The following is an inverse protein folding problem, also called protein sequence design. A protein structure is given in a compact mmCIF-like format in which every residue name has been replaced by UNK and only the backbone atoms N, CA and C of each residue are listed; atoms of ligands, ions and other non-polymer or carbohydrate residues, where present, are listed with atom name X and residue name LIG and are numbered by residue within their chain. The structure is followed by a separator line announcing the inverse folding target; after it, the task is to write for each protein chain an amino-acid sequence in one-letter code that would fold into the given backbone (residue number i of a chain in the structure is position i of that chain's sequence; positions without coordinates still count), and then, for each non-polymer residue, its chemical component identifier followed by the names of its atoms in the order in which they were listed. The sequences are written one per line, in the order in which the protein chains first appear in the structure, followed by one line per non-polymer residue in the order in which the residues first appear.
data_IF_567033061815
#
_entry.id   IF_567033061815
#
_cell.length_a   1.000
_cell.length_b   1.000
_cell.length_c   1.000
_cell.angle_alpha   90.00
_cell.angle_beta   90.00
_cell.angle_gamma   90.00
#
_symmetry.space_group_name_H-M   'P 1'
#
loop_
_entity.id
_entity.type
_entity.pdbx_description
1 polymer ?
#
# COMPACT_ATOMS: atom_id res chain seq x y z
N UNK A 1 19.54 2.04 -15.97
CA UNK A 1 18.82 1.94 -15.05
C UNK A 1 19.48 2.63 -13.97
N UNK A 2 19.50 3.98 -13.61
CA UNK A 2 20.10 5.06 -12.78
C UNK A 2 20.54 4.45 -11.59
N UNK A 3 21.12 5.21 -10.86
CA UNK A 3 21.49 5.00 -9.51
C UNK A 3 20.16 5.14 -8.44
N UNK A 4 19.34 6.34 -8.96
CA UNK A 4 18.00 6.51 -8.25
C UNK A 4 17.04 5.23 -8.43
N UNK A 5 16.96 4.78 -9.46
CA UNK A 5 16.03 3.72 -9.95
C UNK A 5 16.60 2.73 -9.34
N UNK A 6 17.59 2.11 -9.16
CA UNK A 6 17.99 1.43 -7.86
C UNK A 6 17.77 1.11 -6.58
N UNK A 7 17.38 2.18 -6.09
CA UNK A 7 17.23 2.93 -5.11
C UNK A 7 15.78 2.84 -4.94
N UNK A 8 15.03 3.11 -5.79
CA UNK A 8 13.49 3.34 -5.81
C UNK A 8 13.07 1.64 -5.75
N UNK A 9 13.74 0.56 -7.01
CA UNK A 9 13.47 -0.29 -6.60
C UNK A 9 13.79 -1.18 -5.15
N UNK A 10 14.83 -1.27 -4.66
CA UNK A 10 15.07 -1.54 -3.48
C UNK A 10 14.15 -1.03 -2.45
N UNK A 11 13.29 0.25 -2.66
CA UNK A 11 12.47 0.45 -1.24
C UNK A 11 11.44 0.24 -1.53
N UNK A 12 10.48 0.06 -3.17
CA UNK A 12 9.96 -0.93 -3.29
C UNK A 12 9.85 -2.49 -2.89
N UNK A 13 10.21 -3.14 -3.11
CA UNK A 13 11.15 -4.28 -2.54
C UNK A 13 11.12 -4.49 -1.50
N UNK A 14 11.63 -3.65 -0.31
CA UNK A 14 11.54 -3.48 0.67
C UNK A 14 9.89 -3.23 1.61
N UNK A 15 9.50 -2.85 1.15
CA UNK A 15 7.89 -2.22 1.55
C UNK A 15 7.02 -4.04 1.04
N UNK A 16 7.29 -4.57 0.15
CA UNK A 16 6.55 -5.51 -0.13
C UNK A 16 7.23 -6.60 0.81
N UNK A 17 8.73 -7.08 0.78
CA UNK A 17 8.51 -7.90 1.66
C UNK A 17 8.10 -7.82 3.50
N UNK A 18 8.61 -6.34 4.21
CA UNK A 18 7.76 -6.25 4.88
C UNK A 18 6.51 -6.00 5.47
N UNK A 19 5.19 -6.04 3.96
CA UNK A 19 3.77 -6.42 4.00
C UNK A 19 3.86 -7.46 3.93
N UNK A 20 4.64 -8.71 3.66
CA UNK A 20 4.26 -9.79 3.34
C UNK A 20 4.20 -10.38 4.80
N UNK A 21 5.59 -10.39 5.55
CA UNK A 21 5.40 -10.67 6.63
C UNK A 21 4.41 -10.23 7.98
N UNK A 22 4.26 -8.74 7.66
CA UNK A 22 3.05 -8.55 8.38
C UNK A 22 1.57 -9.47 8.85
N UNK A 23 1.31 -9.82 6.94
CA UNK A 23 0.38 -10.46 6.60
C UNK A 23 0.47 -11.87 6.65
N UNK A 24 1.83 -12.67 6.28
CA UNK A 24 1.51 -14.04 6.71
C UNK A 24 2.55 -14.19 7.79
N UNK A 25 2.84 -13.66 9.00
CA UNK A 25 3.49 -14.26 9.66
C UNK A 25 2.50 -13.19 11.02
N UNK A 26 2.65 -11.87 10.92
CA UNK A 26 1.82 -11.43 12.12
C UNK A 26 0.24 -11.65 12.08
N UNK A 27 -0.35 -11.10 11.10
CA UNK A 27 -2.05 -11.65 11.14
C UNK A 27 -2.14 -12.94 10.62
N UNK A 28 -1.54 -14.03 10.44
CA UNK A 28 -2.52 -14.92 10.93
C UNK A 28 -1.54 -15.72 12.19
N UNK A 29 -0.48 -15.26 13.17
CA UNK A 29 -1.03 -15.42 14.39
C UNK A 29 -1.67 -14.94 15.44
N UNK A 30 -2.28 -13.48 14.96
CA UNK A 30 -3.16 -12.80 16.00
C UNK A 30 -4.52 -13.09 15.43
N UNK A 31 -5.06 -13.49 14.69
CA UNK A 31 -6.04 -13.61 13.29
C UNK A 31 -6.67 -12.36 13.74
N UNK A 32 -7.08 -11.86 12.13
CA UNK A 32 -7.74 -10.26 12.20
C UNK A 32 -9.14 -10.56 12.70
N UNK A 33 -9.53 -9.34 13.23
CA UNK A 33 -10.84 -9.18 13.82
C UNK A 33 -11.49 -8.29 12.32
N UNK A 34 -12.87 -8.95 12.33
CA UNK A 34 -13.95 -7.95 11.44
C UNK A 34 -13.38 -6.49 10.85
N UNK A 35 -13.33 -5.83 11.74
CA UNK A 35 -13.08 -4.40 11.41
C UNK A 35 -11.64 -4.43 10.82
N UNK A 36 -10.70 -4.92 11.06
CA UNK A 36 -9.52 -4.85 9.99
C UNK A 36 -9.78 -5.94 8.76
N UNK A 37 -10.05 -6.74 8.67
CA UNK A 37 -10.67 -7.54 7.43
C UNK A 37 -11.27 -7.04 6.53
N UNK A 38 -12.05 -5.35 6.95
CA UNK A 38 -12.95 -4.34 5.82
C UNK A 38 -11.60 -3.38 5.78
N UNK A 39 -11.02 -2.64 7.15
CA UNK A 39 -9.91 -2.06 6.70
C UNK A 39 -8.71 -1.98 5.98
N UNK A 40 -8.41 -3.44 5.79
CA UNK A 40 -6.58 -3.11 4.73
C UNK A 40 -7.18 -3.41 3.56
N UNK A 41 -7.98 -3.87 2.70
CA UNK A 41 -8.82 -4.01 1.51
C UNK A 41 -9.31 -2.91 0.91
N UNK A 42 -9.42 -1.45 2.61
CA UNK A 42 -9.86 -0.16 2.09
C UNK A 42 -8.44 0.14 1.75
N UNK A 43 -7.43 -0.05 2.87
CA UNK A 43 -6.42 0.92 2.38
C UNK A 43 -5.39 0.67 1.42
N UNK A 44 -5.67 -0.89 0.86
CA UNK A 44 -4.85 -1.28 -0.51
C UNK A 44 -5.92 -0.48 -1.53
N UNK A 45 -6.98 -0.36 -1.33
CA UNK A 45 -7.51 0.22 -2.58
C UNK A 45 -7.42 1.39 -3.21
N UNK A 46 -7.05 2.25 -2.13
CA UNK A 46 -7.02 3.69 -2.00
C UNK A 46 -5.07 4.22 -2.55
N UNK A 47 -4.38 2.96 -1.97
CA UNK A 47 -3.26 2.54 -2.98
C UNK A 47 -3.11 2.54 -4.34
N UNK A 48 -4.27 1.67 -4.72
CA UNK A 48 -4.31 1.48 -6.12
C UNK A 48 -4.41 1.82 -6.50
N UNK A 49 -5.29 3.36 -6.14
CA UNK A 49 -6.28 4.18 -7.09
C UNK A 49 -5.27 5.20 -7.28
N UNK A 50 -3.56 5.32 -6.89
CA UNK A 50 -2.98 6.20 -7.27
C UNK A 50 -2.56 5.42 -7.97
N UNK A 51 -2.25 4.26 -8.48
CA UNK A 51 -1.41 3.77 -9.43
C UNK A 51 -2.24 3.76 -10.57
N UNK A 52 -3.54 3.46 -10.30
CA UNK A 52 -4.70 3.76 -11.56
C UNK A 52 -4.60 4.40 -12.55
N UNK A 53 -4.07 6.06 -11.69
CA UNK A 53 -3.72 7.39 -11.98
C UNK A 53 -2.39 7.39 -13.26
N UNK A 54 -1.50 6.88 -12.32
CA UNK A 54 -0.13 6.80 -12.68
C UNK A 54 0.01 6.41 -14.48
N UNK A 55 -0.79 4.79 -14.11
CA UNK A 55 -0.49 4.09 -15.46
C UNK A 55 -1.93 4.02 -16.73
N UNK A 56 -3.10 5.13 -16.29
CA UNK A 56 -3.77 5.01 -17.19
C UNK A 56 -4.44 6.65 -17.50
N UNK A 57 -3.66 7.80 -16.68
CA UNK A 57 -4.33 9.25 -16.98
C UNK A 57 -2.56 9.70 -17.36
N UNK A 58 -3.23 11.03 -18.38
CA UNK A 58 -2.51 12.12 -19.20
C UNK A 58 -1.46 12.51 -17.58
N UNK A 59 -0.49 13.58 -17.36
CA UNK A 59 0.28 14.55 -16.59
C UNK A 59 -0.29 15.43 -16.96
N UNK A 60 -1.45 16.06 -16.44
CA UNK A 60 -2.57 17.50 -16.29
C UNK A 60 -2.57 17.50 -14.87
N UNK A 61 -2.27 19.43 -15.12
CA UNK A 61 -2.26 19.99 -13.59
C UNK A 61 -3.78 19.22 -12.27
N UNK A 62 -4.79 19.05 -13.29
CA UNK A 62 -6.02 18.43 -12.94
C UNK A 62 -5.91 17.22 -12.56
N UNK A 63 -5.12 16.09 -13.49
CA UNK A 63 -4.81 14.41 -12.65
C UNK A 63 -3.30 14.54 -11.80
N UNK A 64 -2.54 16.02 -11.67
CA UNK A 64 -2.04 15.89 -10.49
C UNK A 64 -2.64 15.90 -9.13
N UNK A 65 -3.76 17.10 -8.84
CA UNK A 65 -4.37 17.51 -7.67
C UNK A 65 -5.11 15.98 -7.53
N UNK A 66 -5.84 15.25 -8.38
CA UNK A 66 -6.45 13.81 -7.97
C UNK A 66 -5.25 12.88 -7.29
N UNK A 67 -4.12 12.84 -8.22
CA UNK A 67 -3.28 12.34 -7.58
C UNK A 67 -2.86 12.29 -6.43
N UNK A 68 -2.24 13.77 -5.82
CA UNK A 68 -1.96 14.25 -4.85
C UNK A 68 -3.44 14.55 -3.71
N UNK A 69 -4.86 14.13 -3.93
CA UNK A 69 -5.69 13.77 -3.29
C UNK A 69 -5.82 12.35 -2.77
N UNK A 70 -5.43 11.33 -3.63
CA UNK A 70 -5.89 10.21 -3.24
C UNK A 70 -4.59 9.53 -2.78
N UNK A 71 -2.84 10.10 -2.69
CA UNK A 71 -1.95 9.77 -1.48
C UNK A 71 -2.25 10.50 -0.55
N UNK A 72 -2.78 11.53 -0.62
CA UNK A 72 -3.16 12.30 1.12
C UNK A 72 -4.48 11.61 1.45
N UNK A 73 -5.23 10.78 1.30
CA UNK A 73 -6.24 10.05 1.54
C UNK A 73 -5.49 9.08 1.95
N UNK A 74 -4.45 7.87 1.16
CA UNK A 74 -4.51 6.80 1.27
C UNK A 74 -3.24 6.94 2.75
N UNK A 75 -2.44 7.64 2.54
CA UNK A 75 -2.01 8.28 4.06
C UNK A 75 -2.64 8.36 5.61
N UNK A 76 -3.82 8.99 5.17
CA UNK A 76 -4.64 8.91 6.08
C UNK A 76 -5.12 7.79 6.89
N UNK A 77 -5.76 7.46 5.53
CA UNK A 77 -6.52 5.71 5.69
C UNK A 77 -5.43 5.08 6.88
N UNK A 78 -4.18 5.08 6.32
CA UNK A 78 -3.01 3.96 7.27
C UNK A 78 -3.09 4.17 8.42
N UNK A 79 -3.18 5.91 9.03
CA UNK A 79 -2.81 6.51 10.33
C UNK A 79 -4.19 5.69 11.33
N UNK A 80 -5.21 5.46 10.51
CA UNK A 80 -6.84 5.17 11.66
C UNK A 80 -6.09 4.07 12.04
N UNK A 81 -5.40 2.77 11.70
CA UNK A 81 -5.01 1.90 11.87
C UNK A 81 -4.02 2.00 13.79
N UNK A 82 -3.22 2.91 13.78
CA UNK A 82 -2.34 2.66 14.86
C UNK A 82 -3.38 2.42 16.33
N UNK A 83 -4.67 3.56 16.06
CA UNK A 83 -5.34 3.00 17.16
C UNK A 83 -5.38 1.62 17.73
N UNK A 84 -5.92 0.88 16.57
CA UNK A 84 -6.17 -0.16 17.31
C UNK A 84 -4.76 -0.99 17.11
N UNK A 85 -3.78 -0.70 16.53
CA UNK A 85 -2.22 -1.46 17.03
C UNK A 85 -1.76 -1.51 17.94
N UNK A 86 -1.92 -0.22 18.70
CA UNK A 86 -1.73 0.01 19.99
C UNK A 86 -2.36 -0.50 21.60
N UNK A 87 -3.24 -1.63 20.97
CA UNK A 87 -4.48 -1.92 21.52
C UNK A 87 -4.25 -4.02 21.69
N UNK A 88 -3.29 -4.21 20.44
CA UNK A 88 -3.61 -5.33 19.74
C UNK A 88 -2.14 -6.05 19.34
N UNK A 89 -1.38 -4.96 18.95
CA UNK A 89 0.46 -5.68 18.52
C UNK A 89 1.19 -5.39 19.73
N UNK A 90 2.20 -6.69 18.86
CA UNK A 90 3.04 -6.74 20.00
C UNK A 90 4.19 -5.68 19.31
N UNK A 91 5.36 -5.46 20.38
CA UNK A 91 6.00 -4.33 19.96
C UNK A 91 7.08 -4.50 18.72
N UNK A 92 7.31 -5.89 18.69
CA UNK A 92 8.01 -6.09 17.25
C UNK A 92 7.10 -5.62 15.56
N UNK A 93 5.35 -6.07 16.00
CA UNK A 93 4.92 -6.18 15.16
C UNK A 93 4.01 -4.25 14.70
N UNK A 94 4.25 -3.44 16.35
CA UNK A 94 3.97 -1.81 16.21
C UNK A 94 5.76 -1.48 15.79
N UNK A 95 6.41 -2.24 15.27
CA UNK A 95 7.71 -1.43 15.05
C UNK A 95 7.76 -2.00 13.42
N UNK A 96 7.16 -3.17 12.80
CA UNK A 96 7.11 -3.16 11.27
C UNK A 96 6.25 -2.42 10.84
N UNK A 97 4.91 -2.19 11.85
CA UNK A 97 3.80 -0.56 10.73
C UNK A 97 4.44 0.17 10.96
N UNK A 98 5.42 1.09 11.87
CA UNK A 98 6.01 2.08 11.69
C UNK A 98 7.19 2.25 10.68
N UNK A 99 7.41 1.32 10.15
CA UNK A 99 8.42 1.06 9.07
C UNK A 99 7.75 1.10 7.98
N UNK A 100 6.41 0.52 7.93
CA UNK A 100 5.77 0.44 6.85
C UNK A 100 4.99 2.00 6.53
N UNK A 101 4.67 2.52 7.90
CA UNK A 101 4.11 3.82 7.98
C UNK A 101 4.91 5.02 6.76
N UNK A 102 6.10 4.35 7.40
CA UNK A 102 7.36 5.49 6.36
C UNK A 102 7.48 5.07 5.26
N UNK A 103 7.51 3.81 4.94
CA UNK A 103 7.77 3.26 3.75
C UNK A 103 6.61 4.40 2.44
N UNK A 104 5.56 3.51 3.30
CA UNK A 104 3.96 4.39 2.27
C UNK A 104 4.24 5.41 1.61
N UNK A 105 4.42 6.72 1.83
CA UNK A 105 4.67 8.01 1.51
C UNK A 105 5.51 8.08 0.64
N UNK A 106 6.78 7.30 0.93
CA UNK A 106 8.19 7.60 -0.22
C UNK A 106 7.70 6.68 -1.30
N UNK A 107 7.24 5.66 -1.09
CA UNK A 107 6.43 4.64 -2.38
C UNK A 107 5.49 5.49 -2.90
N UNK A 108 4.75 6.47 -2.59
CA UNK A 108 3.99 7.46 -3.43
C UNK A 108 4.73 8.85 -4.11
N UNK A 109 5.47 8.94 -3.03
CA UNK A 109 6.81 10.28 -4.20
C UNK A 109 6.92 9.27 -5.34
N UNK A 110 8.01 7.74 -5.42
CA UNK A 110 8.93 7.00 -5.96
C UNK A 110 7.94 7.51 -7.20
N UNK A 111 6.50 6.59 -7.33
CA UNK A 111 5.50 6.47 -7.98
C UNK A 111 5.16 7.81 -8.81
N UNK A 112 5.02 8.90 -8.16
CA UNK A 112 4.90 10.51 -8.97
C UNK A 112 6.12 10.77 -9.47
N UNK A 113 6.84 10.25 -9.56
CA UNK A 113 8.36 10.85 -10.11
C UNK A 113 8.49 9.76 -10.94
N UNK A 114 7.99 8.43 -10.73
CA UNK A 114 7.93 7.56 -11.99
C UNK A 114 6.58 7.92 -13.24
N UNK A 115 5.75 8.35 -12.75
CA UNK A 115 4.60 8.83 -14.02
C UNK A 115 4.89 9.66 -14.63
N UNK A 116 5.94 10.84 -14.51
CA UNK A 116 6.70 11.55 -15.46
C UNK A 116 7.33 10.99 -16.78
N UNK A 117 7.86 9.87 -16.19
CA UNK A 117 8.59 8.99 -16.88
C UNK A 117 7.37 8.26 -18.09
N UNK A 118 6.23 7.46 -17.52
CA UNK A 118 5.16 7.10 -18.55
C UNK A 118 4.58 7.72 -19.04
N UNK A 119 4.23 9.02 -18.83
CA UNK A 119 3.25 9.67 -19.36
C UNK A 119 3.69 10.31 -20.66
N UNK A 120 2.94 10.63 -21.44
CA UNK A 120 3.35 10.77 -23.15
C UNK A 120 3.71 12.51 -22.99
N UNK A 121 2.31 13.18 -22.32
CA UNK A 121 2.21 14.59 -21.79
C UNK A 121 3.33 15.11 -20.93
N UNK A 122 4.75 15.54 -20.91
CA UNK A 122 5.13 15.99 -20.01
C UNK A 122 4.91 17.28 -19.69
N UNK A 123 4.70 17.58 -18.40
CA UNK A 123 4.47 19.21 -17.70
C UNK A 123 5.91 19.63 -17.94
N UNK A 124 6.41 21.05 -18.25
CA UNK A 124 7.67 21.16 -18.52
C UNK A 124 8.21 21.48 -17.36
N UNK A 125 7.92 21.40 -16.18
CA UNK A 125 8.48 21.11 -14.77
C UNK A 125 9.42 19.58 -14.72
N UNK A 126 8.69 18.94 -15.31
CA UNK A 126 9.89 17.46 -15.64
C UNK A 126 10.98 17.85 -16.15
N UNK A 127 11.86 18.39 -15.96
CA UNK A 127 13.21 17.76 -17.02
C UNK A 127 13.28 16.28 -17.24
N UNK A 128 13.60 15.84 -18.30
CA UNK A 128 14.18 14.30 -18.88
C UNK A 128 14.82 13.74 -17.68
N UNK A 129 15.83 14.56 -17.19
CA UNK A 129 17.23 14.39 -16.39
C UNK A 129 16.49 13.68 -14.86
N UNK A 130 15.44 13.93 -14.29
CA UNK A 130 14.93 13.67 -13.29
C UNK A 130 13.88 12.81 -12.84
N UNK A 131 13.63 12.15 -13.91
CA UNK A 131 12.93 11.01 -13.74
C UNK A 131 13.16 9.63 -13.92
N UNK A 132 12.58 8.95 -12.56
CA UNK A 132 12.62 7.41 -12.22
C UNK A 132 11.97 6.88 -13.89
N UNK A 133 12.89 6.20 -13.87
CA UNK A 133 12.56 5.32 -15.25
C UNK A 133 12.56 3.46 -14.47
N UNK A 134 11.19 3.09 -14.16
CA UNK A 134 10.85 2.08 -13.82
C UNK A 134 9.84 1.47 -14.23
N UNK A 135 9.14 1.54 -15.14
CA UNK A 135 8.03 1.54 -15.54
C UNK A 135 7.62 0.03 -15.84
N UNK A 136 8.08 -0.55 -16.26
CA UNK A 136 7.96 -2.69 -16.08
C UNK A 136 7.76 -2.78 -15.01
N UNK A 137 8.43 -2.35 -13.68
CA UNK A 137 8.22 -2.32 -12.32
C UNK A 137 7.34 -2.25 -11.78
N UNK A 138 6.65 -0.64 -11.86
CA UNK A 138 6.00 -0.31 -11.81
C UNK A 138 4.32 -1.01 -12.29
N UNK A 139 4.27 -1.59 -13.60
CA UNK A 139 3.19 -2.29 -13.77
C UNK A 139 2.99 -3.77 -13.43
N UNK A 140 4.09 -4.44 -13.22
CA UNK A 140 4.88 -5.58 -12.09
C UNK A 140 3.61 -5.12 -10.53
N UNK A 141 4.50 -4.59 -10.02
CA UNK A 141 3.62 -4.43 -8.74
C UNK A 141 2.71 -4.06 -8.54
N UNK A 142 2.25 -2.95 -9.88
CA UNK A 142 0.49 -2.86 -9.97
C UNK A 142 -0.16 -4.36 -9.99
N UNK A 143 -0.32 -5.21 -10.58
CA UNK A 143 -0.32 -6.37 -11.05
C UNK A 143 -0.27 -7.26 -9.31
N UNK A 144 0.99 -7.00 -8.49
CA UNK A 144 1.01 -7.95 -7.66
C UNK A 144 -0.01 -7.05 -6.33
N UNK A 145 -0.26 -6.32 -6.30
CA UNK A 145 -1.30 -5.06 -5.72
C UNK A 145 -2.85 -5.40 -5.89
N UNK A 146 -3.21 -6.00 -6.81
CA UNK A 146 -4.28 -6.26 -7.03
C UNK A 146 -4.61 -7.86 -6.58
N UNK A 147 -3.53 -8.60 -6.72
CA UNK A 147 -3.29 -9.81 -6.54
C UNK A 147 -3.76 -10.03 -5.02
N UNK A 148 -2.62 -9.06 -4.32
CA UNK A 148 -2.75 -9.12 -2.82
C UNK A 148 -4.01 -8.22 -2.45
N UNK A 149 -4.92 -7.45 -3.39
CA UNK A 149 -6.41 -7.11 -2.73
C UNK A 149 -7.32 -8.13 -2.55
N UNK A 150 -7.03 -8.33 -4.08
CA UNK A 150 -8.13 -9.70 -3.89
C UNK A 150 -8.12 -10.60 -3.16
N UNK A 151 -7.01 -11.28 -2.76
CA UNK A 151 -6.77 -12.25 -1.61
C UNK A 151 -6.89 -11.86 -0.26
N UNK A 152 -6.73 -10.69 -0.13
CA UNK A 152 -7.57 -10.10 1.65
C UNK A 152 -9.03 -10.24 1.27
N UNK A 153 -9.43 -9.57 0.34
CA UNK A 153 -10.69 -9.53 0.23
C UNK A 153 -11.29 -11.45 0.50
N UNK A 154 -10.91 -12.08 -0.34
CA UNK A 154 -11.40 -13.92 -0.60
C UNK A 154 -10.79 -14.42 0.84
N UNK A 155 -9.45 -14.83 1.48
CA UNK A 155 -8.99 -15.02 2.29
C UNK A 155 -9.66 -14.63 3.42
N UNK A 156 -9.72 -13.24 4.01
CA UNK A 156 -9.92 -12.97 5.64
C UNK A 156 -11.87 -13.02 5.41
N UNK A 157 -12.21 -12.76 4.03
CA UNK A 157 -13.77 -12.77 4.21
C UNK A 157 -14.63 -14.13 4.25
N UNK A 158 -13.92 -15.08 3.04
CA UNK A 158 -14.75 -15.90 3.00
C UNK A 158 -13.92 -17.46 3.13
N UNK A 159 -12.69 -17.32 3.07
CA UNK A 159 -11.97 -18.53 3.69
C UNK A 159 -11.60 -18.70 5.21
N UNK A 160 -11.21 -17.87 5.86
CA UNK A 160 -10.89 -17.55 7.58
C UNK A 160 -12.35 -17.60 7.96
N UNK A 161 -12.53 -18.63 8.19
CA UNK A 161 -13.85 -18.96 9.05
C UNK A 161 -13.75 -18.59 10.45
N UNK A 162 -13.99 -17.44 11.15
CA UNK A 162 -14.24 -17.44 12.44
C UNK A 162 -14.51 -18.33 13.19
N UNK A 163 -13.30 -18.59 14.21
CA UNK A 163 -13.86 -20.32 15.19
C UNK A 163 -14.91 -19.49 16.64
N UNK A 164 -15.34 -18.17 16.13
CA UNK A 164 -16.16 -18.07 17.49
C UNK A 164 -17.57 -17.94 16.91
N UNK A 165 -18.50 -18.44 16.34
CA UNK A 165 -20.02 -18.87 16.72
C UNK A 165 -20.67 -19.97 17.11
N UNK A 166 -20.77 -19.80 18.59
CA UNK A 166 -21.07 -20.69 19.78
C UNK A 166 -20.22 -20.59 21.21
N UNK A 167 -19.13 -19.76 21.08
CA UNK A 167 -18.76 -19.79 22.35
C UNK A 167 -19.27 -18.41 23.52
N UNK A 168 -19.99 -18.71 24.52
CA UNK A 168 -20.91 -17.83 25.44
C UNK A 168 -19.78 -16.82 25.64
N UNK A 169 -19.94 -15.31 26.27
CA UNK A 169 -19.17 -15.19 26.68
C UNK A 169 -19.32 -15.04 28.18
N UNK A 170 -17.61 -15.79 28.43
CA UNK A 170 -17.25 -16.33 29.98
C UNK A 170 -16.74 -14.46 30.53
N UNK A 171 -17.66 -13.78 31.36
CA UNK A 171 -16.68 -12.79 32.01
C UNK A 171 -15.76 -13.64 33.09
N UNK A 172 -14.59 -13.76 33.03
CA UNK A 172 -14.07 -14.08 34.36
C UNK A 172 -12.73 -13.14 34.26
#
# INVERSE_FOLDING_TARGET
MSFIDKISILLMVLQGVVMFFDEFYFHQKRKLPRWERIGHPIDTFFFLLCYLVILFMPMTKTTIMLYLLFATFSCLIIIKDEVVHLNKCTALEQYLHAVLFILHPIILIILFFTWGSISENKIEIFSSNNLININNFVKFQFYLVILFFLYQIVYWNFIYKDKNINGKISYK
#
